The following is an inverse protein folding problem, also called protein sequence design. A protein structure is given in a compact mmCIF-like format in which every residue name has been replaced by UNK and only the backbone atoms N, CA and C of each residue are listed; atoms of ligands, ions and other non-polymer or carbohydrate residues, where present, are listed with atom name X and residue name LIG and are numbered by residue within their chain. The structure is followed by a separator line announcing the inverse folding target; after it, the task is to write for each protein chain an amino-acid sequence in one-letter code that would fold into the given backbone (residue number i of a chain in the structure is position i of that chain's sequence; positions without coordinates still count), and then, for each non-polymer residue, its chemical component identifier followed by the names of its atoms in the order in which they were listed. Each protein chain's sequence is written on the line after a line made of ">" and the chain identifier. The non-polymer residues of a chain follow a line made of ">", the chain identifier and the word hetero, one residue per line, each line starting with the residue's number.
data_IF_134831715506
#
_entry.id   IF_134831715506
#
_cell.length_a   1.000
_cell.length_b   1.000
_cell.length_c   1.000
_cell.angle_alpha   90.00
_cell.angle_beta   90.00
_cell.angle_gamma   90.00
#
_symmetry.space_group_name_H-M   'P 1'
#
loop_
_entity.id
_entity.type
_entity.pdbx_description
1 polymer ?
#
# COMPACT_ATOMS: atom_id res chain seq x y z
N UNK A 1 11.14 12.63 -19.55
CA UNK A 1 10.64 10.93 -19.71
C UNK A 1 9.26 10.99 -18.58
N UNK A 2 8.23 10.81 -19.60
CA UNK A 2 6.50 10.98 -18.26
C UNK A 2 6.99 9.49 -17.32
N UNK A 3 6.99 9.91 -16.58
CA UNK A 3 6.72 8.89 -14.91
C UNK A 3 6.19 7.78 -15.38
N UNK A 4 6.33 6.87 -15.33
CA UNK A 4 4.72 5.47 -15.19
C UNK A 4 4.37 5.45 -13.71
N UNK A 5 3.26 5.74 -13.73
CA UNK A 5 2.68 5.92 -11.97
C UNK A 5 1.03 5.40 -12.09
N UNK A 6 0.96 4.77 -10.66
CA UNK A 6 -0.31 3.79 -10.51
C UNK A 6 -0.65 4.74 -9.43
N UNK A 7 -2.00 4.64 -9.43
CA UNK A 7 -2.57 4.73 -8.06
C UNK A 7 -3.02 3.67 -7.45
N UNK A 8 -2.81 3.87 -5.89
CA UNK A 8 -3.30 2.35 -5.29
C UNK A 8 -4.05 3.42 -4.21
N UNK A 9 -5.74 2.45 -4.09
CA UNK A 9 -6.50 2.27 -3.09
C UNK A 9 -6.22 2.15 -1.86
N UNK A 10 -6.81 1.91 -0.77
CA UNK A 10 -6.62 1.59 0.27
C UNK A 10 -6.41 -0.03 0.50
N UNK A 11 -7.43 -0.53 -0.21
CA UNK A 11 -7.49 -2.05 -0.41
C UNK A 11 -6.13 -2.96 -0.84
N UNK A 12 -5.32 -2.21 -2.26
CA UNK A 12 -4.62 -2.90 -2.85
C UNK A 12 -3.15 -2.80 -1.85
N UNK A 13 -3.02 -1.69 -0.88
CA UNK A 13 -2.34 -1.03 -0.12
C UNK A 13 -2.48 -2.45 1.03
N UNK A 14 -3.75 -2.73 1.33
CA UNK A 14 -4.01 -3.74 2.59
C UNK A 14 -3.11 -4.84 2.39
N UNK A 15 -3.62 -5.40 0.81
CA UNK A 15 -2.91 -6.72 0.33
C UNK A 15 -1.17 -6.47 0.25
N UNK A 16 -0.46 -5.82 0.43
CA UNK A 16 0.92 -5.62 0.74
C UNK A 16 1.30 -5.82 2.08
N UNK A 17 0.41 -5.71 3.00
CA UNK A 17 -0.15 -5.85 4.43
C UNK A 17 -0.21 -7.27 4.76
N UNK A 18 -1.21 -7.45 4.66
CA UNK A 18 -1.84 -9.00 4.49
C UNK A 18 -1.78 -9.61 3.41
N UNK A 19 -0.87 -10.60 3.32
CA UNK A 19 -0.68 -11.92 2.14
C UNK A 19 -2.31 -12.73 1.99
N UNK A 20 -2.85 -12.10 1.11
CA UNK A 20 -4.13 -11.91 0.70
C UNK A 20 -4.18 -12.68 -1.09
N UNK A 21 -4.77 -13.66 -1.30
CA UNK A 21 -4.68 -14.36 -2.33
C UNK A 21 -4.91 -13.78 -3.67
N UNK A 22 -4.97 -12.27 -4.08
CA UNK A 22 -4.27 -11.52 -4.77
C UNK A 22 -3.19 -10.88 -4.69
N UNK A 23 -2.59 -10.70 -3.87
CA UNK A 23 -1.27 -10.44 -3.16
C UNK A 23 -0.04 -10.74 -4.49
N UNK A 24 0.00 -12.19 -4.80
CA UNK A 24 1.21 -12.51 -6.09
C UNK A 24 1.42 -11.87 -7.01
N UNK A 25 -0.40 -11.61 -7.64
CA UNK A 25 -0.22 -10.92 -8.36
C UNK A 25 -0.16 -9.28 -9.00
N UNK A 26 -0.72 -9.04 -7.77
CA UNK A 26 -0.48 -7.73 -7.37
C UNK A 26 0.93 -7.24 -7.45
N UNK A 27 1.80 -7.82 -6.70
CA UNK A 27 3.33 -7.88 -6.56
C UNK A 27 3.72 -8.23 -7.82
N UNK A 28 3.67 -8.74 -8.91
CA UNK A 28 4.03 -8.86 -10.07
C UNK A 28 3.52 -7.54 -11.20
N UNK A 29 2.26 -7.24 -11.33
CA UNK A 29 1.90 -5.99 -11.63
C UNK A 29 2.49 -4.68 -11.12
N UNK A 30 2.86 -4.80 -9.44
CA UNK A 30 3.64 -3.51 -9.21
C UNK A 30 5.24 -3.41 -9.30
N UNK A 31 5.98 -4.36 -10.08
CA UNK A 31 6.60 -4.33 -10.69
C UNK A 31 7.14 -3.34 -11.81
N UNK A 32 6.52 -3.49 -12.69
CA UNK A 32 5.99 -2.33 -13.83
C UNK A 32 5.89 -0.80 -13.36
N UNK A 33 5.35 -0.90 -12.04
CA UNK A 33 5.03 0.67 -11.69
C UNK A 33 6.58 1.07 -10.21
N UNK A 34 6.55 1.52 -10.77
CA UNK A 34 7.72 1.71 -9.55
C UNK A 34 7.02 2.99 -9.18
N UNK A 35 6.47 4.48 -9.78
CA UNK A 35 6.43 5.28 -8.99
C UNK A 35 4.44 4.78 -8.74
N UNK A 36 4.38 4.87 -7.16
CA UNK A 36 3.25 4.91 -6.70
C UNK A 36 2.39 6.08 -5.99
N UNK A 37 1.76 5.98 -6.01
CA UNK A 37 0.75 7.29 -5.38
C UNK A 37 -0.53 6.75 -4.42
N UNK A 38 -0.87 7.23 -3.23
CA UNK A 38 -2.41 7.43 -3.39
C UNK A 38 -3.25 8.78 -2.71
N UNK A 39 -3.92 8.83 -2.36
CA UNK A 39 -4.58 9.65 -1.45
C UNK A 39 -4.57 9.91 0.12
N UNK A 40 -4.46 11.03 0.60
CA UNK A 40 -4.53 11.41 2.06
C UNK A 40 -5.41 10.50 2.73
N UNK A 41 -6.40 9.95 2.16
CA UNK A 41 -7.55 9.26 2.77
C UNK A 41 -6.75 7.84 3.02
N UNK A 42 -6.18 7.47 1.69
CA UNK A 42 -5.97 6.24 1.58
C UNK A 42 -5.07 5.63 2.59
N UNK A 43 -4.12 6.59 2.46
CA UNK A 43 -3.05 6.25 3.81
C UNK A 43 -3.86 6.27 4.96
N UNK A 44 -4.42 6.94 5.43
CA UNK A 44 -5.16 7.23 6.62
C UNK A 44 -6.26 6.15 7.24
N UNK A 45 -6.68 5.70 6.08
CA UNK A 45 -7.90 3.96 5.69
C UNK A 45 -6.60 3.12 6.50
N UNK A 46 -5.46 2.79 5.44
CA UNK A 46 -4.48 1.98 5.58
C UNK A 46 -3.80 1.90 7.38
N UNK A 47 -3.43 2.95 7.81
CA UNK A 47 -3.30 3.26 8.96
C UNK A 47 -4.33 2.99 10.42
N UNK A 48 -5.18 3.48 9.73
CA UNK A 48 -6.17 2.73 10.91
C UNK A 48 -6.73 1.10 11.15
N UNK A 49 -7.29 0.69 9.63
CA UNK A 49 -7.09 -0.35 9.33
C UNK A 49 -6.31 -1.90 9.90
N UNK A 50 -4.82 -1.45 10.00
CA UNK A 50 -3.39 -1.83 10.64
C UNK A 50 -3.64 -1.89 12.20
N UNK A 51 -3.49 -0.55 12.47
CA UNK A 51 -4.04 -0.94 14.10
C UNK A 51 -5.23 -1.44 14.76
N UNK A 52 -6.33 -1.42 14.02
CA UNK A 52 -7.34 -2.11 14.34
C UNK A 52 -6.87 -3.54 14.90
N UNK A 53 -6.15 -4.33 13.92
CA UNK A 53 -5.60 -5.69 14.53
C UNK A 53 -4.42 -5.88 15.73
N UNK A 54 -4.56 -4.51 16.24
CA UNK A 54 -3.55 -4.86 17.81
C UNK A 54 -2.10 -5.14 17.46
N UNK A 55 -2.08 -5.10 16.70
CA UNK A 55 -0.49 -5.75 16.32
C UNK A 55 0.91 -4.65 15.78
N UNK A 56 1.65 -4.73 16.58
CA UNK A 56 2.41 -3.66 16.52
C UNK A 56 3.42 -3.96 14.99
N UNK A 57 3.17 -4.93 14.43
CA UNK A 57 3.94 -5.11 13.24
C UNK A 57 3.40 -5.03 12.35
N UNK A 58 2.05 -5.45 12.34
CA UNK A 58 0.96 -5.27 11.39
C UNK A 58 1.45 -3.70 11.04
N UNK A 59 1.21 -2.81 12.22
CA UNK A 59 1.48 -1.38 12.30
C UNK A 59 2.64 -1.24 11.77
N UNK A 60 3.77 -1.43 11.97
CA UNK A 60 4.99 -1.05 11.89
C UNK A 60 5.01 -1.25 9.92
N UNK A 61 4.56 -2.76 9.55
CA UNK A 61 5.31 -3.42 8.53
C UNK A 61 4.01 -2.40 7.64
N UNK A 62 2.75 -1.95 7.33
CA UNK A 62 2.34 -0.72 6.93
C UNK A 62 2.47 0.74 6.85
N UNK A 63 3.24 1.42 8.09
CA UNK A 63 4.62 1.96 7.66
C UNK A 63 5.31 2.01 6.50
N UNK A 64 6.05 0.65 6.80
CA UNK A 64 7.39 0.55 5.72
C UNK A 64 6.54 0.78 3.74
N UNK A 65 5.54 -0.13 4.11
CA UNK A 65 4.95 -0.04 2.85
C UNK A 65 4.48 1.59 2.36
N UNK A 66 3.89 2.14 3.40
CA UNK A 66 3.51 3.77 3.15
C UNK A 66 4.72 4.58 2.61
N UNK A 67 5.90 4.14 3.11
CA UNK A 67 7.17 5.17 2.94
C UNK A 67 7.58 5.03 1.19
N UNK A 68 7.14 3.94 0.77
CA UNK A 68 7.41 3.92 -0.88
C UNK A 68 6.70 4.31 -1.72
N UNK A 69 5.28 5.01 -1.06
CA UNK A 69 3.99 5.63 -1.45
C UNK A 69 3.54 6.93 -1.52
N UNK A 70 3.80 7.74 -2.55
CA UNK A 70 3.63 9.39 -2.57
C UNK A 70 2.22 9.75 -2.34
N UNK A 71 1.79 10.71 -1.63
CA UNK A 71 0.68 11.36 -1.77
C UNK A 71 0.31 12.30 -2.81
N UNK A 72 -1.19 12.54 -3.47
CA UNK A 72 -1.50 13.24 -4.25
C UNK A 72 -2.94 13.73 -3.78
#
# INVERSE_FOLDING_TARGET
>A
MSQVLVYLDSSAIIKLIFDEPETPALAEFLVEWPNRICSTLGRVEVLRTSRRVGDAVVTRHAREILTGVHLV
#
